data_IF_568974788232
#
_entry.id   IF_568974788232
#
_cell.length_a   1.000
_cell.length_b   1.000
_cell.length_c   1.000
_cell.angle_alpha   90.00
_cell.angle_beta   90.00
_cell.angle_gamma   90.00
#
_symmetry.space_group_name_H-M   'P 1'
#
loop_
_entity.id
_entity.type
_entity.pdbx_description
1 polymer ?
#
# COMPACT_ATOMS: atom_id res chain seq x y z
N UNK A 1 20.84 8.09 -34.46
CA UNK A 1 19.83 7.14 -34.26
C UNK A 1 18.63 7.14 -33.13
N UNK A 2 17.74 7.82 -33.69
CA UNK A 2 16.77 8.05 -31.99
C UNK A 2 15.81 7.10 -31.82
N UNK A 3 16.05 6.37 -30.56
CA UNK A 3 15.05 5.37 -30.13
C UNK A 3 13.92 6.29 -29.79
N UNK A 4 13.29 5.04 -30.92
CA UNK A 4 11.44 5.66 -30.30
C UNK A 4 11.30 4.63 -28.80
N UNK A 5 11.48 5.98 -27.64
CA UNK A 5 10.84 4.62 -26.49
C UNK A 5 9.10 5.06 -26.56
N UNK A 6 9.04 3.33 -26.83
CA UNK A 6 7.67 2.95 -26.87
C UNK A 6 7.46 2.05 -25.82
N UNK A 7 6.42 1.90 -25.36
CA UNK A 7 5.73 0.78 -24.46
C UNK A 7 4.18 0.55 -24.60
N UNK A 8 3.95 -0.71 -23.66
CA UNK A 8 2.69 -1.31 -23.55
C UNK A 8 1.60 -0.68 -22.58
N UNK A 9 0.60 0.01 -22.77
CA UNK A 9 -0.41 0.35 -21.60
C UNK A 9 -1.16 -0.41 -20.95
N UNK A 10 -0.59 -0.05 -19.56
CA UNK A 10 -1.06 -0.89 -18.29
C UNK A 10 -2.57 -1.53 -18.07
N UNK A 11 -3.14 -0.49 -18.93
CA UNK A 11 -4.64 -0.94 -18.88
C UNK A 11 -5.48 -1.78 -20.23
N UNK A 12 -4.77 -1.88 -21.51
CA UNK A 12 -5.40 -2.77 -22.65
C UNK A 12 -4.28 -3.16 -23.32
N UNK A 13 -3.12 -2.87 -23.15
CA UNK A 13 -2.17 -3.69 -24.08
C UNK A 13 -1.58 -2.96 -25.04
N UNK A 14 -2.14 -1.54 -25.51
CA UNK A 14 -1.85 -1.37 -26.79
C UNK A 14 -0.73 -0.53 -27.08
N UNK A 15 0.53 -0.40 -28.09
CA UNK A 15 1.67 0.14 -28.13
C UNK A 15 1.33 1.65 -27.63
N UNK A 16 2.07 2.46 -27.07
CA UNK A 16 2.13 4.03 -27.09
C UNK A 16 3.38 4.35 -26.99
N UNK A 17 3.76 5.82 -27.01
CA UNK A 17 4.83 6.59 -26.55
C UNK A 17 4.73 6.70 -24.85
N UNK A 18 5.94 6.73 -24.45
CA UNK A 18 6.00 5.98 -23.15
C UNK A 18 5.78 7.66 -22.39
N UNK A 19 5.09 8.14 -21.18
CA UNK A 19 4.59 9.05 -20.68
C UNK A 19 4.72 8.24 -18.94
N UNK A 20 4.58 9.53 -18.10
CA UNK A 20 4.43 9.59 -16.40
C UNK A 20 3.42 8.18 -16.41
N UNK A 21 2.43 8.26 -17.10
CA UNK A 21 1.04 7.60 -16.36
C UNK A 21 1.01 5.90 -16.91
N UNK A 22 1.92 5.27 -17.77
CA UNK A 22 2.13 4.55 -18.43
C UNK A 22 0.79 4.04 -19.00
N UNK A 23 -0.05 4.57 -19.11
CA UNK A 23 -1.45 4.58 -19.87
C UNK A 23 -1.65 5.26 -21.21
N UNK A 24 -1.53 4.54 -22.32
CA UNK A 24 -2.49 5.53 -23.69
C UNK A 24 -3.58 6.91 -23.54
N UNK A 25 -3.43 7.08 -24.45
CA UNK A 25 -4.43 8.56 -24.27
C UNK A 25 -5.70 8.10 -23.79
N UNK A 26 -6.49 7.44 -24.76
CA UNK A 26 -7.47 6.63 -24.79
C UNK A 26 -8.08 6.27 -23.04
N UNK A 27 -6.70 5.34 -22.66
CA UNK A 27 -7.02 4.94 -21.08
C UNK A 27 -6.87 6.20 -19.65
N UNK A 28 -6.09 6.77 -20.32
CA UNK A 28 -6.02 7.85 -19.58
C UNK A 28 -6.87 8.83 -19.29
N UNK A 29 -7.82 8.88 -20.80
CA UNK A 29 -9.15 9.80 -20.56
C UNK A 29 -10.28 9.26 -19.66
N UNK A 30 -9.70 7.65 -19.83
CA UNK A 30 -11.04 6.68 -19.55
C UNK A 30 -11.13 6.86 -18.01
N UNK A 31 -9.53 6.86 -17.25
CA UNK A 31 -9.02 6.69 -16.23
C UNK A 31 -9.48 8.14 -15.09
N UNK A 32 -9.32 9.14 -16.01
CA UNK A 32 -9.63 10.48 -15.50
C UNK A 32 -11.17 10.84 -15.11
N UNK A 33 -12.04 10.16 -16.37
CA UNK A 33 -13.44 9.91 -16.55
C UNK A 33 -14.23 9.29 -15.23
N UNK A 34 -13.25 8.50 -15.27
CA UNK A 34 -13.89 7.44 -13.97
C UNK A 34 -14.17 8.31 -12.72
N UNK A 35 -12.60 8.57 -12.38
CA UNK A 35 -12.04 9.56 -11.12
C UNK A 35 -13.37 10.88 -10.72
N UNK A 36 -13.62 11.25 -11.82
CA UNK A 36 -14.07 12.16 -11.51
C UNK A 36 -15.49 12.09 -11.08
N UNK A 37 -16.17 10.62 -11.72
CA UNK A 37 -17.15 10.62 -11.35
C UNK A 37 -17.15 9.97 -9.63
N UNK A 38 -16.21 9.48 -9.29
CA UNK A 38 -15.86 9.00 -7.80
C UNK A 38 -16.25 10.25 -7.16
N UNK A 39 -15.25 11.30 -7.50
CA UNK A 39 -15.04 12.15 -6.77
C UNK A 39 -16.45 13.11 -6.55
N UNK A 40 -17.27 13.43 -7.84
CA UNK A 40 -18.51 13.09 -7.59
C UNK A 40 -19.60 12.81 -6.96
N UNK A 41 -19.42 11.70 -6.77
CA UNK A 41 -20.20 10.94 -6.01
C UNK A 41 -20.16 10.89 -4.26
N UNK A 42 -18.73 10.83 -4.31
CA UNK A 42 -18.39 11.11 -3.01
C UNK A 42 -18.36 12.87 -1.94
N UNK A 43 -18.32 13.41 -2.90
CA UNK A 43 -18.62 14.71 -2.57
C UNK A 43 -19.95 15.21 -2.02
N UNK A 44 -21.32 14.54 -2.74
CA UNK A 44 -22.55 13.96 -2.56
C UNK A 44 -22.86 13.57 -1.53
N UNK A 45 -22.35 12.51 -1.44
CA UNK A 45 -22.27 11.50 -0.73
C UNK A 45 -21.40 10.97 0.35
N UNK A 46 -20.97 11.81 1.17
CA UNK A 46 -19.80 11.58 2.63
C UNK A 46 -19.77 10.72 3.48
N UNK A 47 -20.47 9.54 3.70
CA UNK A 47 -20.73 8.33 3.95
C UNK A 47 -21.01 7.28 3.44
N UNK A 48 -20.84 7.40 2.00
CA UNK A 48 -21.07 6.03 1.12
C UNK A 48 -19.57 4.93 1.80
N UNK A 49 -20.26 4.05 1.52
CA UNK A 49 -18.71 3.01 1.83
C UNK A 49 -17.86 2.80 0.32
N UNK A 50 -17.06 2.22 0.32
CA UNK A 50 -16.29 1.96 -0.70
C UNK A 50 -17.14 0.82 -1.51
N UNK A 51 -17.97 0.12 -1.49
CA UNK A 51 -18.50 -0.97 -2.34
C UNK A 51 -19.86 0.30 -3.15
N UNK A 52 -20.34 1.07 -1.97
CA UNK A 52 -21.51 1.67 -2.66
C UNK A 52 -21.04 2.50 -3.61
N UNK A 53 -19.76 2.87 -3.49
CA UNK A 53 -19.21 3.97 -4.39
C UNK A 53 -18.73 3.14 -5.93
N UNK A 54 -18.62 2.26 -5.80
CA UNK A 54 -17.82 1.46 -6.77
C UNK A 54 -18.89 1.19 -7.42
N UNK A 55 -20.17 0.57 -6.36
CA UNK A 55 -21.88 0.66 -7.80
C UNK A 55 -22.90 1.73 -8.20
N UNK A 56 -22.37 2.67 -7.58
CA UNK A 56 -22.85 4.23 -7.97
C UNK A 56 -22.05 4.62 -9.12
N UNK A 57 -21.03 4.73 -9.65
CA UNK A 57 -19.86 5.21 -10.35
C UNK A 57 -19.93 3.88 -11.33
N UNK A 58 -20.23 2.56 -11.31
CA UNK A 58 -19.82 1.60 -12.04
C UNK A 58 -18.19 1.56 -12.31
N UNK A 59 -17.37 2.21 -11.23
CA UNK A 59 -16.10 2.12 -10.91
C UNK A 59 -15.54 0.61 -10.71
N UNK A 60 -14.89 -0.29 -10.60
CA UNK A 60 -14.46 -1.19 -10.19
C UNK A 60 -13.79 -0.77 -8.78
N UNK A 61 -14.19 -1.56 -7.79
CA UNK A 61 -13.98 -1.58 -6.24
C UNK A 61 -12.24 -0.95 -5.93
N UNK A 62 -11.46 -1.98 -7.14
CA UNK A 62 -10.24 -2.51 -6.57
C UNK A 62 -9.60 -0.92 -7.24
N UNK A 63 -9.99 -0.27 -8.68
CA UNK A 63 -9.47 1.03 -8.76
C UNK A 63 -9.71 1.89 -7.65
N UNK A 64 -11.06 2.13 -7.22
CA UNK A 64 -11.11 2.91 -5.77
C UNK A 64 -10.06 2.53 -4.54
N UNK A 65 -10.01 1.85 -4.83
CA UNK A 65 -9.04 0.93 -3.56
C UNK A 65 -7.79 1.85 -3.44
N UNK A 66 -7.09 1.91 -4.91
CA UNK A 66 -6.07 1.48 -5.22
C UNK A 66 -6.07 3.95 -5.44
N UNK A 67 -6.84 4.31 -5.77
CA UNK A 67 -6.96 6.02 -5.32
C UNK A 67 -6.62 6.02 -3.96
N UNK A 68 -7.42 5.48 -2.79
CA UNK A 68 -7.11 5.70 -1.52
C UNK A 68 -5.80 4.94 -1.27
N UNK A 69 -4.94 4.33 -1.68
CA UNK A 69 -4.01 3.89 -1.69
C UNK A 69 -2.80 5.14 -2.20
N UNK A 70 -2.58 6.13 -3.18
CA UNK A 70 -2.51 6.84 -3.95
C UNK A 70 -2.92 8.21 -2.83
N UNK A 71 -3.59 7.93 -1.62
CA UNK A 71 -3.88 9.45 -1.51
C UNK A 71 -4.92 10.14 -2.36
N UNK A 72 -4.95 10.10 -3.35
CA UNK A 72 -5.92 11.14 -4.52
C UNK A 72 -7.26 11.03 -3.50
N UNK A 73 -7.57 9.74 -2.86
CA UNK A 73 -9.33 10.24 -2.21
C UNK A 73 -8.71 10.69 -0.69
N UNK A 74 -9.78 11.32 0.28
CA UNK A 74 -9.03 11.82 1.51
C UNK A 74 -9.93 10.77 2.36
N UNK A 75 -9.50 9.77 3.09
CA UNK A 75 -9.97 8.80 4.07
C UNK A 75 -11.38 10.00 5.29
N UNK A 76 -10.33 10.73 5.96
CA UNK A 76 -10.57 12.26 6.58
C UNK A 76 -11.79 12.65 6.52
N UNK A 77 -11.99 13.30 4.92
CA UNK A 77 -13.20 13.73 4.36
C UNK A 77 -14.40 12.63 4.11
N UNK A 78 -14.14 11.17 4.06
CA UNK A 78 -15.07 10.24 3.89
C UNK A 78 -14.50 8.85 4.61
N UNK A 79 -15.80 9.33 6.43
CA UNK A 79 -15.24 8.41 7.27
C UNK A 79 -15.65 7.12 7.07
N UNK A 80 -16.88 6.71 6.27
CA UNK A 80 -16.84 4.83 5.58
C UNK A 80 -16.48 4.77 4.53
N UNK A 81 -14.91 5.28 4.31
CA UNK A 81 -14.66 4.73 3.12
C UNK A 81 -13.29 3.73 3.48
N UNK A 82 -12.78 2.35 2.81
CA UNK A 82 -12.15 1.49 3.52
C UNK A 82 -11.14 1.27 2.14
N UNK A 83 -10.22 0.91 2.23
CA UNK A 83 -9.24 -0.22 1.65
C UNK A 83 -9.33 -1.77 2.59
N UNK A 84 -8.14 -2.70 1.84
CA UNK A 84 -8.19 -4.01 2.45
C UNK A 84 -6.82 -4.03 2.89
N UNK A 85 -6.83 -4.58 4.19
CA UNK A 85 -5.16 -5.17 4.69
C UNK A 85 -4.81 -6.24 3.75
N UNK A 86 -3.55 -5.63 3.16
CA UNK A 86 -2.52 -6.49 2.22
C UNK A 86 -2.25 -7.95 3.21
N UNK A 87 -2.57 -7.95 4.08
CA UNK A 87 -1.95 -9.06 5.30
C UNK A 87 -3.15 -10.06 5.61
N UNK A 88 -4.64 -9.71 5.73
CA UNK A 88 -5.76 -10.30 6.37
C UNK A 88 -6.77 -10.05 5.86
N UNK A 89 -6.92 -9.43 4.66
CA UNK A 89 -8.13 -8.94 3.77
C UNK A 89 -8.87 -8.46 4.73
N UNK A 90 -8.80 -7.53 5.70
CA UNK A 90 -9.83 -7.01 6.44
C UNK A 90 -9.90 -5.19 6.50
N UNK A 91 -10.95 -4.85 6.75
CA UNK A 91 -10.87 -3.39 6.52
C UNK A 91 -9.88 -2.47 6.62
N UNK A 92 -9.01 -1.54 6.25
CA UNK A 92 -7.89 -0.45 6.17
C UNK A 92 -8.18 0.60 6.63
N UNK A 93 -7.74 1.65 6.99
CA UNK A 93 -7.70 2.81 7.00
C UNK A 93 -6.05 3.79 7.27
N UNK A 94 -5.40 2.58 7.48
CA UNK A 94 -4.32 3.00 8.04
C UNK A 94 -2.99 3.10 6.99
N UNK A 95 -3.21 2.57 5.56
CA UNK A 95 -2.37 2.11 4.90
C UNK A 95 -2.80 0.92 4.16
N UNK A 96 -1.45 0.00 4.10
CA UNK A 96 -1.75 -1.35 3.15
C UNK A 96 -1.61 -1.87 4.24
N UNK A 97 -1.50 -2.03 5.66
CA UNK A 97 -1.50 -2.81 6.58
C UNK A 97 -3.01 -2.44 7.64
N UNK A 98 -3.94 -3.44 8.07
CA UNK A 98 -4.91 -2.88 9.25
C UNK A 98 -4.09 -2.51 11.04
N UNK A 99 -4.15 -1.80 11.66
CA UNK A 99 -3.76 -1.48 12.98
C UNK A 99 -3.78 -2.77 13.56
N UNK A 100 -4.26 -4.04 13.53
CA UNK A 100 -4.23 -5.43 14.25
C UNK A 100 -2.80 -5.66 13.79
N UNK A 101 -3.13 -6.00 12.01
CA UNK A 101 -1.71 -6.63 11.09
C UNK A 101 -0.12 -5.51 11.80
N UNK A 102 -0.50 -4.26 11.84
CA UNK A 102 0.61 -3.64 12.27
C UNK A 102 1.65 -3.91 12.85
N UNK A 103 0.04 -3.72 14.13
CA UNK A 103 1.19 -4.33 15.83
C UNK A 103 1.38 -5.64 16.04
N UNK A 104 0.54 -6.64 15.28
CA UNK A 104 1.46 -7.66 15.31
C UNK A 104 3.13 -8.12 14.55
N UNK A 105 3.12 -6.98 13.62
CA UNK A 105 4.39 -7.27 12.98
C UNK A 105 4.89 -6.34 13.73
N UNK A 106 5.41 -5.10 14.08
CA UNK A 106 6.36 -4.77 14.90
C UNK A 106 6.48 -5.69 16.24
N UNK A 107 5.54 -6.05 17.18
CA UNK A 107 5.81 -6.80 18.22
C UNK A 107 6.41 -8.64 17.96
N UNK A 108 6.64 -8.76 16.36
CA UNK A 108 6.90 -10.04 15.95
C UNK A 108 8.88 -9.83 15.97
N UNK A 109 9.24 -8.22 14.88
CA UNK A 109 10.36 -7.58 14.74
C UNK A 109 11.08 -7.56 16.59
N UNK A 110 10.25 -6.53 17.53
CA UNK A 110 10.83 -6.34 18.66
C UNK A 110 11.37 -7.86 19.28
N UNK A 111 10.67 -8.67 19.70
CA UNK A 111 10.40 -9.92 19.97
C UNK A 111 12.00 -10.34 19.20
N UNK A 112 12.39 -10.60 17.79
CA UNK A 112 13.34 -10.83 17.21
C UNK A 112 15.05 -10.07 17.63
N UNK A 113 14.45 -8.62 17.69
CA UNK A 113 15.23 -7.95 17.98
C UNK A 113 15.87 -8.12 19.69
N UNK A 114 15.04 -8.56 20.45
CA UNK A 114 15.52 -8.50 21.77
C UNK A 114 16.34 -10.34 22.26
N UNK A 115 15.71 -10.97 21.03
CA UNK A 115 16.10 -12.28 21.27
C UNK A 115 17.58 -12.18 20.55
N UNK A 116 18.30 -11.52 19.63
CA UNK A 116 19.50 -11.16 18.95
C UNK A 116 20.58 -10.25 19.99
N UNK A 117 19.72 -9.43 20.45
CA UNK A 117 20.61 -8.70 21.99
C UNK A 117 21.08 -9.46 22.67
N UNK A 118 19.87 -10.49 23.37
CA UNK A 118 20.64 -11.53 24.29
C UNK A 118 21.36 -12.54 23.90
N UNK A 119 21.37 -13.36 22.63
CA UNK A 119 22.37 -13.97 22.33
C UNK A 119 23.85 -13.25 21.83
N UNK A 120 23.79 -12.04 21.94
CA UNK A 120 25.00 -11.15 21.55
C UNK A 120 25.71 -10.95 22.81
N UNK A 121 24.72 -10.56 24.07
CA UNK A 121 25.31 -10.55 24.83
C UNK A 121 25.96 -11.92 25.93
N UNK A 122 25.16 -12.77 25.94
CA UNK A 122 25.36 -14.49 25.81
C UNK A 122 26.60 -14.49 25.39
N UNK A 123 27.05 -14.24 24.15
CA UNK A 123 28.29 -14.47 23.43
C UNK A 123 29.54 -13.55 23.95
N UNK A 124 29.16 -12.08 23.89
CA UNK A 124 30.10 -12.00 24.89
C UNK A 124 30.98 -12.07 26.41
N UNK A 125 29.46 -12.01 27.46
CA UNK A 125 29.64 -12.45 28.09
C UNK A 125 30.98 -14.23 28.18
N UNK A 126 30.52 -15.23 27.26
CA UNK A 126 31.05 -16.32 27.17
C UNK A 126 32.83 -16.23 26.80
N UNK A 127 32.55 -15.38 25.77
CA UNK A 127 34.08 -15.06 24.99
C UNK A 127 35.21 -14.12 26.64
N UNK A 128 34.36 -13.40 27.42
CA UNK A 128 34.99 -12.82 28.48
C UNK A 128 35.52 -14.01 28.89
N UNK A 129 34.85 -15.08 29.95
CA UNK A 129 35.31 -16.25 30.96
C UNK A 129 36.13 -16.69 30.40
N UNK A 130 36.36 -17.09 28.52
CA UNK A 130 37.04 -17.71 28.43
C UNK A 130 38.51 -16.86 28.25
N UNK A 131 38.94 -16.24 28.02
CA UNK A 131 39.81 -15.04 27.93
C UNK A 131 40.53 -15.25 29.32
N UNK A 132 39.62 -15.16 30.28
CA UNK A 132 40.35 -15.13 31.82
C UNK A 132 40.65 -16.34 32.63
N UNK A 133 40.38 -18.01 32.02
CA UNK A 133 40.98 -18.76 31.70
C UNK A 133 42.26 -18.97 31.31
N UNK A 134 42.87 -18.42 30.29
CA UNK A 134 43.93 -18.37 29.09
C UNK A 134 45.16 -17.44 30.04
N UNK A 135 45.11 -16.85 30.97
CA UNK A 135 45.92 -15.89 31.45
C UNK A 135 46.23 -16.41 33.06
N UNK A 136 45.89 -17.64 33.51
CA UNK A 136 46.75 -18.33 34.99
C UNK A 136 46.84 -19.43 34.05
#
# INVERSE_FOLDING_TARGET
MAELKVAHCAMCGKVFQVNLRNLCNECAEIHDRRFEAVDRYLMKNRHATTEQTAEATGVPIKQVREWIRQKKISLAAHPNLTDVCDLCGGPSRTGHLCAKCSYRLKSDIDKMLAEEQAERARKREHSYKLKGLADD
#
